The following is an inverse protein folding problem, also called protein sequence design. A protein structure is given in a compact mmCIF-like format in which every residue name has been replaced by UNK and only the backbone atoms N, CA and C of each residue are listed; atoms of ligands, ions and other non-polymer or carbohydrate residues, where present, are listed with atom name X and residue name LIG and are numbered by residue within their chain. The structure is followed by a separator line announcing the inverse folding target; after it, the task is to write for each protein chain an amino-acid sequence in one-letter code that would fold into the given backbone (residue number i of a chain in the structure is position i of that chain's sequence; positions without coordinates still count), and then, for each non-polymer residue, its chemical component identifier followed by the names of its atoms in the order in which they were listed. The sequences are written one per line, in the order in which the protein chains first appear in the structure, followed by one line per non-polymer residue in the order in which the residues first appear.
data_IF_542627741184
#
_entry.id   IF_542627741184
#
_cell.length_a   1.000
_cell.length_b   1.000
_cell.length_c   1.000
_cell.angle_alpha   90.00
_cell.angle_beta   90.00
_cell.angle_gamma   90.00
#
_symmetry.space_group_name_H-M   'P 1'
#
loop_
_entity.id
_entity.type
_entity.pdbx_description
1 polymer ?
#
# COMPACT_ATOMS: atom_id res chain seq x y z
N UNK A 1 18.12 -55.48 29.51
CA UNK A 1 17.48 -54.08 29.57
C UNK A 1 15.93 -54.28 29.45
N UNK A 2 15.17 -53.94 30.10
CA UNK A 2 13.72 -54.68 30.17
C UNK A 2 12.72 -54.38 28.92
N UNK A 3 12.00 -54.60 27.96
CA UNK A 3 11.37 -54.13 27.09
C UNK A 3 10.30 -52.71 27.22
N UNK A 4 9.90 -52.59 28.48
CA UNK A 4 9.32 -51.72 29.03
C UNK A 4 10.06 -50.34 29.26
N UNK A 5 11.51 -50.36 29.66
CA UNK A 5 12.42 -49.67 29.53
C UNK A 5 12.73 -48.48 28.37
N UNK A 6 12.79 -50.18 27.23
CA UNK A 6 13.28 -49.29 25.49
C UNK A 6 11.91 -48.55 24.84
N UNK A 7 10.70 -48.92 25.10
CA UNK A 7 9.28 -48.27 25.08
C UNK A 7 9.23 -46.67 25.58
N UNK A 8 10.19 -46.58 26.77
CA UNK A 8 9.67 -45.09 27.59
C UNK A 8 10.59 -44.48 26.62
N UNK A 9 11.99 -44.63 26.69
CA UNK A 9 13.14 -44.22 26.11
C UNK A 9 12.78 -43.43 24.56
N UNK A 10 12.07 -44.56 23.85
CA UNK A 10 11.68 -44.32 22.54
C UNK A 10 10.59 -43.02 22.52
N UNK A 11 9.56 -43.25 23.30
CA UNK A 11 9.00 -42.27 23.57
C UNK A 11 9.35 -40.45 23.60
N UNK A 12 10.37 -40.72 24.73
CA UNK A 12 11.00 -39.89 25.45
C UNK A 12 11.65 -38.85 24.03
N UNK A 13 12.32 -39.85 23.33
CA UNK A 13 12.96 -38.98 22.33
C UNK A 13 12.31 -38.72 21.21
N UNK A 14 11.31 -39.53 20.66
CA UNK A 14 10.00 -38.87 19.99
C UNK A 14 9.37 -37.29 20.18
N UNK A 15 8.99 -37.21 21.57
CA UNK A 15 8.77 -35.83 22.32
C UNK A 15 9.30 -35.36 22.14
N UNK A 16 10.69 -35.00 22.94
CA UNK A 16 12.10 -34.10 21.97
C UNK A 16 12.53 -33.83 21.06
N UNK A 17 12.20 -34.65 20.31
CA UNK A 17 12.69 -34.40 18.57
C UNK A 17 11.67 -33.23 18.06
N UNK A 18 10.12 -33.58 18.33
CA UNK A 18 9.19 -32.81 17.46
C UNK A 18 9.04 -31.77 18.55
N UNK A 19 9.20 -30.93 19.55
CA UNK A 19 9.69 -30.26 20.49
C UNK A 19 10.69 -29.22 19.60
N UNK A 20 11.64 -29.76 18.96
CA UNK A 20 12.84 -29.31 18.68
C UNK A 20 12.26 -28.35 17.34
N UNK A 21 11.82 -29.56 16.77
CA UNK A 21 11.36 -29.19 15.47
C UNK A 21 10.86 -28.48 15.16
N UNK A 22 9.56 -27.97 16.23
CA UNK A 22 8.07 -27.02 16.14
C UNK A 22 9.14 -25.38 16.77
N UNK A 23 10.20 -25.52 17.65
CA UNK A 23 11.26 -24.22 17.95
C UNK A 23 11.72 -23.38 16.27
N UNK A 24 12.16 -24.26 16.27
CA UNK A 24 13.15 -24.06 14.96
C UNK A 24 12.44 -23.42 13.23
N UNK A 25 10.95 -24.13 13.18
CA UNK A 25 10.11 -23.26 12.16
C UNK A 25 9.24 -22.50 12.85
N UNK A 26 9.15 -21.36 14.82
CA UNK A 26 8.97 -20.67 14.91
C UNK A 26 9.73 -19.28 14.56
N UNK A 27 11.12 -19.66 14.26
CA UNK A 27 12.47 -19.17 14.06
C UNK A 27 12.57 -18.14 12.88
N UNK A 28 12.01 -18.72 11.87
CA UNK A 28 11.94 -18.37 10.51
C UNK A 28 10.85 -17.33 9.89
N UNK A 29 9.83 -17.16 11.12
CA UNK A 29 8.43 -16.65 10.63
C UNK A 29 8.77 -15.21 11.28
N UNK A 30 10.08 -14.37 12.29
CA UNK A 30 9.97 -13.56 12.73
C UNK A 30 10.68 -12.30 11.66
N UNK A 31 10.79 -12.27 10.59
CA UNK A 31 11.63 -11.46 9.89
C UNK A 31 10.52 -10.56 8.27
N UNK A 32 9.52 -10.87 8.88
CA UNK A 32 8.50 -9.99 7.89
C UNK A 32 7.75 -9.03 8.94
N UNK A 33 8.61 -8.77 9.35
CA UNK A 33 7.61 -7.47 10.01
C UNK A 33 7.25 -6.67 8.52
N UNK A 34 5.62 -6.58 8.85
CA UNK A 34 4.77 -5.38 7.81
C UNK A 34 5.52 -4.01 7.56
N UNK A 35 5.97 -3.53 6.88
CA UNK A 35 6.81 -2.12 7.01
C UNK A 35 5.39 -1.09 7.42
N UNK A 36 5.50 -1.23 8.59
CA UNK A 36 4.11 -0.14 8.87
C UNK A 36 4.24 1.00 7.83
N UNK A 37 2.81 1.14 6.93
CA UNK A 37 2.43 2.45 6.21
C UNK A 37 2.50 3.32 6.50
N UNK A 38 3.31 3.64 7.71
CA UNK A 38 3.43 4.77 8.23
C UNK A 38 5.19 5.52 7.85
N UNK A 39 5.70 4.46 7.71
CA UNK A 39 7.50 4.68 7.55
C UNK A 39 7.90 5.32 6.14
N UNK A 40 6.88 5.02 5.07
CA UNK A 40 7.25 5.21 3.79
C UNK A 40 6.24 6.75 3.20
N UNK A 41 7.21 6.98 2.79
CA UNK A 41 6.65 8.44 1.82
C UNK A 41 4.71 8.08 1.26
N UNK A 42 4.25 9.36 1.21
CA UNK A 42 2.92 8.70 0.41
C UNK A 42 2.76 9.41 -0.57
N UNK A 43 2.12 7.86 -1.62
CA UNK A 43 2.32 8.43 -3.07
C UNK A 43 1.28 9.99 -3.00
N UNK A 44 1.76 11.24 -3.66
CA UNK A 44 0.88 12.18 -4.35
C UNK A 44 0.14 12.22 -5.78
N UNK A 45 -1.07 12.06 -5.33
CA UNK A 45 -1.80 11.92 -7.24
C UNK A 45 -1.93 13.25 -6.95
N UNK A 46 -2.31 13.58 -8.42
CA UNK A 46 -2.14 15.31 -9.39
C UNK A 46 -3.53 15.16 -10.18
N UNK A 47 -4.43 15.55 -9.87
CA UNK A 47 -5.60 15.99 -10.77
C UNK A 47 -5.88 16.83 -11.44
N UNK A 48 -5.46 17.56 -12.85
CA UNK A 48 -5.63 18.62 -13.37
C UNK A 48 -7.59 19.34 -13.35
N UNK A 49 -7.24 20.55 -13.43
CA UNK A 49 -8.62 21.36 -13.58
C UNK A 49 -9.21 21.07 -15.28
N UNK A 50 -10.35 21.99 -15.47
CA UNK A 50 -10.78 22.32 -16.67
C UNK A 50 -9.39 22.92 -17.41
N UNK A 51 -9.78 22.73 -18.77
CA UNK A 51 -9.08 23.18 -19.81
C UNK A 51 -7.07 23.39 -19.55
N UNK A 52 -7.30 22.26 -18.54
CA UNK A 52 -5.53 21.94 -18.24
C UNK A 52 -5.29 20.74 -18.92
N UNK A 53 -3.68 20.16 -18.54
CA UNK A 53 -3.49 18.68 -18.64
C UNK A 53 -2.60 18.08 -17.63
N UNK A 54 -2.35 17.18 -17.50
CA UNK A 54 -1.44 16.75 -16.38
C UNK A 54 -0.07 17.67 -15.96
N UNK A 55 0.35 17.42 -17.34
CA UNK A 55 1.93 18.50 -17.48
C UNK A 55 1.90 20.03 -16.69
N UNK A 56 1.02 19.99 -16.36
CA UNK A 56 0.48 21.37 -15.64
C UNK A 56 1.30 21.40 -14.06
N UNK A 57 1.38 20.72 -13.65
CA UNK A 57 2.08 19.84 -12.45
C UNK A 57 3.73 19.83 -12.49
N UNK A 58 4.27 19.51 -13.85
CA UNK A 58 5.86 19.39 -13.49
C UNK A 58 6.45 19.88 -12.68
N UNK A 59 6.07 21.29 -13.01
CA UNK A 59 6.92 21.98 -11.63
C UNK A 59 6.79 21.67 -9.88
N UNK A 60 5.98 21.18 -9.90
CA UNK A 60 5.88 20.78 -8.32
C UNK A 60 5.88 19.55 -8.80
N UNK A 61 5.67 18.23 -9.52
CA UNK A 61 6.10 16.90 -9.42
C UNK A 61 7.89 16.93 -8.93
N UNK A 62 8.67 17.81 -9.75
CA UNK A 62 10.15 17.92 -9.81
C UNK A 62 10.46 18.72 -8.19
N UNK A 63 9.59 18.95 -8.24
CA UNK A 63 9.95 19.33 -6.20
C UNK A 63 9.43 18.57 -5.25
N UNK A 64 8.46 17.47 -5.43
CA UNK A 64 8.44 16.69 -4.82
C UNK A 64 8.82 14.68 -5.20
N UNK A 65 9.32 15.31 -5.81
CA UNK A 65 10.78 13.66 -6.55
C UNK A 65 11.66 14.13 -5.69
N UNK A 66 12.25 15.23 -5.96
CA UNK A 66 13.42 16.13 -5.16
C UNK A 66 13.60 15.37 -4.16
N UNK A 67 12.54 15.81 -3.34
CA UNK A 67 11.99 15.63 -2.10
C UNK A 67 12.09 13.87 -1.45
N UNK A 68 11.81 12.75 -2.62
CA UNK A 68 11.59 11.61 -2.47
C UNK A 68 10.14 10.95 -2.45
N UNK A 69 9.29 12.23 -2.42
CA UNK A 69 7.79 11.56 -2.66
C UNK A 69 7.54 10.66 -3.99
N UNK A 70 7.11 9.84 -3.90
CA UNK A 70 6.08 9.20 -5.40
C UNK A 70 5.47 9.73 -5.52
N UNK A 71 5.09 10.48 -6.86
CA UNK A 71 4.08 11.23 -7.66
C UNK A 71 3.63 10.90 -8.69
N UNK A 72 1.87 10.81 -8.99
CA UNK A 72 1.58 10.59 -10.37
C UNK A 72 0.50 11.75 -10.94
N UNK A 73 0.87 12.20 -12.16
CA UNK A 73 -0.30 13.35 -12.58
C UNK A 73 -0.81 12.58 -13.44
N UNK A 74 -2.51 12.26 -13.04
CA UNK A 74 -2.86 11.86 -13.94
C UNK A 74 -3.95 12.55 -14.65
N UNK A 75 -4.24 11.68 -16.47
CA UNK A 75 -4.75 12.37 -17.47
C UNK A 75 -5.95 12.31 -17.35
N UNK A 76 -6.92 12.85 -17.02
CA UNK A 76 -8.13 13.09 -16.49
C UNK A 76 -8.84 13.32 -17.86
N UNK A 77 -9.91 12.64 -18.44
CA UNK A 77 -9.81 13.07 -19.75
C UNK A 77 -11.30 14.22 -20.23
N UNK A 78 -11.49 14.86 -18.90
CA UNK A 78 -12.44 16.08 -18.79
C UNK A 78 -13.79 15.33 -19.81
N UNK A 79 -14.60 14.40 -19.65
CA UNK A 79 -15.56 13.82 -19.64
C UNK A 79 -17.07 14.27 -19.24
N UNK A 80 -16.48 14.31 -18.03
CA UNK A 80 -17.61 14.88 -16.70
C UNK A 80 -16.96 13.79 -15.24
N UNK A 81 -17.38 14.56 -14.28
CA UNK A 81 -16.63 14.34 -13.46
C UNK A 81 -17.15 13.09 -12.61
N UNK A 82 -18.45 12.37 -13.24
CA UNK A 82 -18.88 11.02 -12.58
C UNK A 82 -17.66 10.04 -13.46
N UNK A 83 -17.66 10.05 -14.81
CA UNK A 83 -16.59 9.16 -15.76
C UNK A 83 -15.05 9.50 -15.31
N UNK A 84 -14.93 10.80 -14.72
CA UNK A 84 -13.43 11.16 -14.67
C UNK A 84 -12.98 10.89 -13.28
N UNK A 85 -13.70 10.71 -12.37
CA UNK A 85 -13.51 10.05 -10.89
C UNK A 85 -13.80 8.71 -10.85
N UNK A 86 -14.19 7.74 -11.77
CA UNK A 86 -14.49 6.47 -11.79
C UNK A 86 -12.96 6.30 -12.70
N UNK A 87 -12.39 7.20 -13.65
CA UNK A 87 -11.04 6.53 -14.03
C UNK A 87 -10.05 6.85 -12.83
N UNK A 88 -9.86 8.08 -12.19
CA UNK A 88 -9.09 8.36 -11.13
C UNK A 88 -9.00 7.83 -9.93
N UNK A 89 -10.24 6.85 -9.76
CA UNK A 89 -10.62 5.81 -8.52
C UNK A 89 -10.13 4.62 -8.95
N UNK A 90 -9.95 4.48 -9.87
CA UNK A 90 -9.36 3.09 -10.88
C UNK A 90 -7.40 3.18 -10.54
N UNK A 91 -6.60 4.29 -10.89
CA UNK A 91 -5.60 4.55 -10.47
C UNK A 91 -4.86 4.62 -9.09
N UNK A 92 -6.33 4.63 -8.67
CA UNK A 92 -5.89 5.05 -6.95
C UNK A 92 -5.95 3.78 -6.29
N UNK A 93 -6.72 2.61 -7.13
CA UNK A 93 -6.90 1.26 -6.76
C UNK A 93 -5.79 0.39 -6.96
N UNK A 94 -4.94 0.60 -7.73
CA UNK A 94 -3.39 0.08 -8.43
C UNK A 94 -2.21 0.75 -7.19
N UNK A 95 -2.67 1.41 -6.30
CA UNK A 95 -1.51 2.11 -5.50
C UNK A 95 -1.74 1.73 -3.85
N UNK A 96 -0.55 0.97 -3.73
CA UNK A 96 -0.72 0.24 -2.31
C UNK A 96 0.70 1.81 -1.49
N UNK A 97 0.04 1.98 -0.05
CA UNK A 97 0.17 2.08 0.77
C UNK A 97 -0.67 4.18 0.85
N UNK A 98 -0.04 4.96 1.85
CA UNK A 98 -1.09 6.24 2.03
C UNK A 98 -0.99 6.68 0.64
N UNK A 99 -1.68 7.42 0.28
CA UNK A 99 -2.54 8.37 -0.27
C UNK A 99 -2.28 9.47 -0.27
N UNK A 100 -2.09 11.26 -0.63
CA UNK A 100 -2.68 12.25 -0.96
C UNK A 100 -2.97 12.91 -2.20
N UNK A 101 -4.39 12.92 -2.46
CA UNK A 101 -5.30 13.42 -3.35
C UNK A 101 -4.84 14.45 -3.99
N UNK A 102 -4.73 15.40 -4.94
CA UNK A 102 -4.50 17.32 -5.21
C UNK A 102 -5.55 17.43 -6.13
N UNK A 103 -6.10 18.30 -5.82
CA UNK A 103 -6.95 18.47 -7.69
C UNK A 103 -7.40 19.97 -7.18
N UNK A 104 -6.95 20.30 -8.62
CA UNK A 104 -6.94 21.77 -9.03
C UNK A 104 -8.52 22.24 -10.04
N UNK A 105 -9.22 23.23 -8.84
CA UNK A 105 -10.34 23.50 -9.66
C UNK A 105 -11.40 22.07 -9.74
N UNK A 106 -11.63 22.04 -11.33
CA UNK A 106 -12.28 20.81 -11.99
C UNK A 106 -11.85 19.80 -11.27
N UNK A 107 -10.77 19.52 -11.05
CA UNK A 107 -10.20 18.52 -10.62
C UNK A 107 -10.60 18.29 -8.94
N UNK A 108 -10.73 19.26 -8.07
CA UNK A 108 -11.26 19.21 -6.78
C UNK A 108 -12.85 18.45 -6.79
N UNK A 109 -14.06 18.54 -7.60
CA UNK A 109 -14.88 17.58 -7.75
C UNK A 109 -14.33 16.48 -8.12
N UNK A 110 -13.75 16.22 -8.95
CA UNK A 110 -13.44 14.55 -9.62
C UNK A 110 -12.42 13.76 -8.07
N UNK A 111 -11.91 14.55 -7.69
CA UNK A 111 -11.31 13.88 -6.39
C UNK A 111 -12.32 13.51 -5.47
N UNK A 112 -12.76 14.46 -4.79
CA UNK A 112 -13.89 14.66 -4.14
C UNK A 112 -15.21 13.11 -4.69
N UNK A 113 -15.34 13.13 -5.68
CA UNK A 113 -16.00 11.93 -6.08
C UNK A 113 -15.21 10.47 -5.95
N UNK A 114 -14.12 10.48 -5.97
CA UNK A 114 -13.09 9.17 -6.34
C UNK A 114 -12.82 8.96 -5.43
N UNK A 115 -12.92 9.00 -4.32
CA UNK A 115 -12.33 9.22 -2.84
C UNK A 115 -13.12 7.66 -2.62
N UNK A 116 -14.19 7.80 -2.36
CA UNK A 116 -15.48 6.69 -1.97
C UNK A 116 -14.72 4.86 -1.77
N UNK A 117 -14.31 4.70 -0.70
CA UNK A 117 -14.27 3.28 -0.40
C UNK A 117 -13.00 2.91 -0.46
N UNK A 118 -11.78 3.89 -0.96
CA UNK A 118 -10.46 3.88 -0.68
C UNK A 118 -9.94 4.27 0.13
N UNK A 119 -9.61 3.08 1.24
CA UNK A 119 -9.03 3.22 2.47
C UNK A 119 -7.45 3.78 2.52
N UNK A 120 -6.66 3.69 1.34
CA UNK A 120 -5.32 4.21 1.33
C UNK A 120 -5.19 5.95 1.46
N UNK A 121 -6.53 6.65 0.68
CA UNK A 121 -6.67 8.51 0.46
C UNK A 121 -6.25 8.62 2.35
N UNK A 122 -5.43 8.93 2.30
CA UNK A 122 -5.03 10.18 3.68
C UNK A 122 -5.52 11.80 4.14
N UNK A 123 -5.50 11.94 2.71
CA UNK A 123 -5.59 13.38 2.23
C UNK A 123 -6.01 13.84 1.34
N UNK A 124 -7.47 14.94 1.16
CA UNK A 124 -7.40 15.73 -0.02
C UNK A 124 -7.16 17.34 0.11
N UNK A 125 -6.48 17.55 -1.54
CA UNK A 125 -5.52 18.73 -0.64
C UNK A 125 -6.60 19.37 -2.67
#
# INVERSE_FOLDING_TARGET
MNMLTIRNVTRLLLITALSLAVILITSLGTVMNPVSAQDSKPTVVFIHGAFAESASWNGVLTKLIAKGYPTIAAANPLRGVKSDADYVASILKSIEGPIVLVGHSYGGSVITNAVNGNQNVKALV
#
